data_IF_497709002062
#
_entry.id   IF_497709002062
#
_cell.length_a   1.000
_cell.length_b   1.000
_cell.length_c   1.000
_cell.angle_alpha   90.00
_cell.angle_beta   90.00
_cell.angle_gamma   90.00
#
_symmetry.space_group_name_H-M   'P 1'
#
loop_
_entity.id
_entity.type
_entity.pdbx_description
1 polymer ?
#
# COMPACT_ATOMS: atom_id res chain seq x y z
N UNK A 1 33.15 13.28 52.98
CA UNK A 1 31.65 13.35 52.33
C UNK A 1 32.14 12.98 50.69
N UNK A 2 31.33 11.27 50.26
CA UNK A 2 31.69 10.73 48.65
C UNK A 2 30.62 11.54 48.15
N UNK A 3 30.48 12.39 47.41
CA UNK A 3 29.65 12.77 46.12
C UNK A 3 29.69 11.77 45.11
N UNK A 4 28.23 11.16 45.17
CA UNK A 4 28.21 9.82 43.73
C UNK A 4 27.30 10.56 42.98
N UNK A 5 27.52 10.51 41.76
CA UNK A 5 27.15 11.37 40.71
C UNK A 5 26.28 10.04 40.14
N UNK A 6 24.97 9.91 40.14
CA UNK A 6 24.16 9.26 39.18
C UNK A 6 24.11 9.88 37.57
N UNK A 7 24.58 8.92 36.98
CA UNK A 7 24.75 9.48 35.53
C UNK A 7 23.29 8.65 35.06
N UNK A 8 21.84 9.33 35.05
CA UNK A 8 20.59 9.14 34.21
C UNK A 8 21.27 8.88 32.87
N UNK A 9 20.84 7.43 32.22
CA UNK A 9 21.24 7.31 30.51
C UNK A 9 19.80 7.76 30.29
N UNK A 10 19.49 8.89 29.52
CA UNK A 10 18.51 9.02 28.41
C UNK A 10 18.84 8.23 27.30
N UNK A 11 17.65 6.95 27.50
CA UNK A 11 17.35 6.57 26.62
C UNK A 11 16.93 7.00 25.87
N UNK A 12 16.83 7.47 24.46
CA UNK A 12 16.24 8.14 23.65
C UNK A 12 15.45 6.82 22.58
N UNK A 13 13.91 6.86 22.29
CA UNK A 13 13.40 6.22 21.96
C UNK A 13 14.23 6.15 20.02
N UNK A 14 14.79 4.69 19.75
CA UNK A 14 14.99 4.70 18.37
C UNK A 14 13.88 4.53 17.51
N UNK A 15 13.51 5.69 17.23
CA UNK A 15 12.19 5.99 16.17
C UNK A 15 12.66 5.78 14.61
N UNK A 16 12.15 4.13 14.71
CA UNK A 16 12.72 3.38 13.37
C UNK A 16 11.72 4.31 12.57
N UNK A 17 12.44 4.88 11.17
CA UNK A 17 11.32 5.58 10.05
C UNK A 17 10.86 4.63 9.04
N UNK A 18 11.42 2.86 9.27
CA UNK A 18 10.83 1.62 8.56
C UNK A 18 10.22 0.99 9.24
N UNK A 19 9.31 0.39 8.61
CA UNK A 19 8.08 -0.37 9.71
C UNK A 19 7.47 -1.37 8.47
N UNK A 20 6.79 -2.62 9.25
CA UNK A 20 6.02 -3.75 8.70
C UNK A 20 4.59 -3.83 9.08
N UNK A 21 3.81 -4.48 8.26
CA UNK A 21 2.42 -4.96 8.75
C UNK A 21 2.67 -6.23 9.35
N UNK A 22 2.12 -6.50 10.93
CA UNK A 22 2.19 -8.01 11.49
C UNK A 22 1.15 -7.78 12.30
N UNK A 23 -0.06 -7.44 12.08
CA UNK A 23 -1.25 -7.68 13.09
C UNK A 23 -2.59 -7.20 12.24
N UNK A 24 -3.36 -8.32 12.18
CA UNK A 24 -4.61 -7.88 11.68
C UNK A 24 -5.46 -7.90 12.51
N UNK A 25 -6.37 -6.55 12.45
CA UNK A 25 -7.20 -6.28 13.23
C UNK A 25 -8.73 -6.17 13.04
N UNK A 26 -9.72 -6.89 13.79
CA UNK A 26 -11.24 -7.49 13.11
C UNK A 26 -12.27 -6.73 13.99
N UNK A 27 -13.04 -6.06 13.38
CA UNK A 27 -14.13 -5.09 14.27
C UNK A 27 -13.63 -4.62 15.58
N UNK A 28 -12.33 -3.79 15.55
CA UNK A 28 -11.95 -3.04 16.75
C UNK A 28 -10.58 -4.14 17.58
N UNK A 29 -10.48 -5.70 17.73
CA UNK A 29 -9.98 -6.20 18.06
C UNK A 29 -8.69 -6.28 17.53
N UNK A 30 -7.17 -6.49 18.03
CA UNK A 30 -6.12 -6.76 17.85
C UNK A 30 -5.95 -8.15 18.27
N UNK A 31 -5.36 -8.78 16.78
CA UNK A 31 -4.99 -10.62 17.02
C UNK A 31 -3.72 -10.25 17.79
N UNK A 32 -3.18 -11.52 17.76
CA UNK A 32 -1.62 -11.58 17.94
C UNK A 32 -0.64 -11.51 17.09
N UNK A 33 0.48 -10.61 16.77
CA UNK A 33 1.44 -10.56 15.79
C UNK A 33 1.75 -11.84 14.80
N UNK A 34 1.58 -11.80 13.65
CA UNK A 34 1.61 -13.40 12.73
C UNK A 34 0.88 -14.37 12.78
N UNK A 35 -0.12 -13.91 13.66
CA UNK A 35 -0.85 -15.31 13.76
C UNK A 35 -1.90 -15.42 12.60
N UNK A 36 -2.13 -14.21 11.85
CA UNK A 36 -3.28 -14.10 10.41
C UNK A 36 -2.11 -13.57 9.59
N UNK A 37 -1.16 -12.62 9.53
CA UNK A 37 -0.54 -12.55 8.96
C UNK A 37 1.19 -13.00 8.29
N UNK A 38 1.21 -13.29 7.53
CA UNK A 38 2.49 -13.96 7.16
C UNK A 38 3.66 -13.65 7.28
N UNK A 39 4.97 -14.20 7.81
CA UNK A 39 6.09 -13.40 8.34
C UNK A 39 7.05 -13.83 7.09
N UNK A 40 7.76 -12.89 6.96
CA UNK A 40 8.95 -13.20 5.49
C UNK A 40 10.36 -13.51 6.30
N UNK A 41 11.04 -13.79 4.72
CA UNK A 41 12.48 -14.16 5.52
C UNK A 41 13.74 -13.01 5.38
N UNK A 42 13.50 -11.66 5.40
CA UNK A 42 14.21 -10.77 5.32
C UNK A 42 14.93 -10.91 6.41
N UNK A 43 16.34 -10.17 6.52
CA UNK A 43 16.75 -9.59 7.65
C UNK A 43 16.51 -8.89 8.67
N UNK A 44 16.19 -7.75 8.14
CA UNK A 44 15.27 -6.87 8.70
C UNK A 44 13.89 -6.81 7.78
N UNK A 45 13.02 -7.00 8.32
CA UNK A 45 11.61 -7.32 7.92
C UNK A 45 11.17 -5.83 7.80
N UNK A 46 11.62 -4.18 8.31
CA UNK A 46 11.16 -3.01 8.00
C UNK A 46 11.31 -2.76 7.10
N UNK A 47 12.68 -2.94 5.80
CA UNK A 47 13.29 -2.74 4.67
C UNK A 47 12.67 -2.38 4.11
N UNK A 48 12.35 -1.45 3.22
CA UNK A 48 11.55 -1.48 1.89
C UNK A 48 11.78 -2.33 0.84
N UNK A 49 10.99 -2.62 -0.47
CA UNK A 49 11.25 -2.68 -1.43
C UNK A 49 10.97 -1.70 -2.55
N UNK A 50 12.01 -1.74 -3.42
CA UNK A 50 12.46 -0.99 -4.09
C UNK A 50 13.19 -1.13 -5.35
N UNK A 51 12.87 -0.12 -6.35
CA UNK A 51 13.54 -0.40 -8.15
C UNK A 51 15.11 -0.09 -7.95
N UNK A 52 15.11 0.74 -6.88
CA UNK A 52 16.69 1.73 -6.94
C UNK A 52 16.97 1.71 -5.87
N UNK A 53 18.46 1.62 -5.35
CA UNK A 53 18.91 1.09 -4.16
C UNK A 53 18.11 0.14 -3.23
N UNK A 54 18.05 -0.95 -3.90
CA UNK A 54 17.21 -2.32 -3.29
C UNK A 54 17.93 -2.95 -1.91
N UNK A 55 17.31 -3.26 -1.29
CA UNK A 55 17.10 -3.98 0.40
C UNK A 55 16.86 -5.44 -0.07
N UNK A 56 18.35 -5.99 0.32
CA UNK A 56 17.87 -8.12 0.45
C UNK A 56 17.17 -8.11 -0.78
N UNK A 57 18.22 -8.02 -1.78
CA UNK A 57 17.75 -8.14 -3.18
C UNK A 57 16.48 -8.30 -4.05
N UNK A 58 15.48 -7.35 -3.33
CA UNK A 58 14.15 -7.35 -3.33
C UNK A 58 13.59 -6.12 -4.33
N UNK A 59 13.03 -6.44 -5.58
CA UNK A 59 12.48 -5.14 -6.35
C UNK A 59 10.92 -5.42 -6.68
N UNK A 60 10.22 -5.00 -7.08
CA UNK A 60 8.89 -4.40 -7.44
C UNK A 60 8.31 -5.99 -8.81
N UNK A 61 9.59 -6.28 -9.47
CA UNK A 61 9.56 -6.97 -10.35
C UNK A 61 9.89 -8.87 -10.48
N UNK A 62 9.87 -8.75 -8.82
CA UNK A 62 9.72 -10.52 -8.34
C UNK A 62 8.71 -11.09 -7.97
N UNK A 63 8.26 -12.08 -8.17
CA UNK A 63 7.27 -13.07 -7.42
C UNK A 63 6.97 -12.50 -5.63
N UNK A 64 8.42 -12.35 -5.07
CA UNK A 64 8.26 -11.39 -3.79
C UNK A 64 7.31 -10.91 -3.73
N UNK A 65 7.26 -9.79 -4.52
CA UNK A 65 6.39 -8.78 -4.22
C UNK A 65 5.03 -8.79 -3.82
N UNK A 66 4.53 -10.04 -4.07
CA UNK A 66 3.02 -10.35 -3.94
C UNK A 66 2.81 -9.88 -2.46
N UNK A 67 3.61 -10.47 -1.32
CA UNK A 67 3.31 -10.69 -0.06
C UNK A 67 4.71 -10.85 0.49
N UNK A 68 5.72 -10.00 0.41
CA UNK A 68 7.05 -9.71 0.50
C UNK A 68 7.82 -11.26 0.72
N UNK A 69 9.04 -11.20 0.71
CA UNK A 69 10.53 -12.16 0.89
C UNK A 69 10.51 -13.33 1.15
N UNK A 70 10.19 -14.33 0.85
CA UNK A 70 10.02 -15.57 1.08
C UNK A 70 9.10 -15.95 2.02
N UNK A 71 7.76 -15.17 1.90
CA UNK A 71 6.43 -14.75 3.23
C UNK A 71 5.76 -16.60 2.57
N UNK A 72 5.67 -17.06 1.48
CA UNK A 72 5.00 -18.33 1.28
C UNK A 72 5.42 -19.38 1.78
N UNK A 73 6.90 -19.84 2.54
CA UNK A 73 7.26 -20.43 3.49
C UNK A 73 6.53 -20.95 4.55
N UNK A 74 5.61 -19.39 5.06
CA UNK A 74 5.04 -19.15 6.34
C UNK A 74 3.51 -19.71 5.90
N UNK A 75 3.28 -19.69 5.13
CA UNK A 75 1.75 -20.16 4.59
C UNK A 75 0.90 -20.72 5.45
N UNK A 76 1.60 -22.27 5.76
CA UNK A 76 1.24 -23.36 6.20
C UNK A 76 0.90 -23.21 7.76
N UNK A 77 2.25 -22.24 8.13
CA UNK A 77 1.75 -22.09 9.68
C UNK A 77 1.43 -20.68 10.18
N UNK A 78 0.71 -20.06 9.27
CA UNK A 78 -0.39 -18.86 9.53
C UNK A 78 -1.90 -19.26 9.37
N UNK A 79 -2.29 -18.93 10.39
CA UNK A 79 -3.75 -18.72 11.07
C UNK A 79 -4.38 -18.26 9.57
N UNK A 80 -5.43 -18.39 9.26
CA UNK A 80 -6.71 -17.71 8.33
C UNK A 80 -7.61 -17.55 8.97
N UNK A 81 -7.82 -16.24 9.50
CA UNK A 81 -8.97 -15.89 9.90
C UNK A 81 -10.33 -15.85 9.58
N UNK A 82 -11.64 -16.35 10.13
CA UNK A 82 -12.87 -16.00 9.63
C UNK A 82 -12.92 -14.64 9.87
N UNK A 83 -13.80 -13.91 8.90
CA UNK A 83 -13.94 -12.57 8.63
C UNK A 83 -15.96 -12.83 7.50
N UNK A 84 -16.56 -11.93 8.30
CA UNK A 84 -17.67 -11.70 7.22
C UNK A 84 -17.41 -10.41 6.69
N UNK A 85 -18.35 -10.92 5.01
CA UNK A 85 -18.24 -9.54 4.41
C UNK A 85 -19.20 -8.49 5.14
N UNK A 86 -18.81 -7.09 4.70
CA UNK A 86 -19.03 -6.38 5.20
C UNK A 86 -18.51 -5.84 6.49
N UNK A 87 -17.17 -6.45 7.42
CA UNK A 87 -16.52 -6.00 8.45
C UNK A 87 -15.78 -5.56 8.35
N UNK A 88 -15.29 -4.38 9.23
CA UNK A 88 -14.23 -3.55 9.09
C UNK A 88 -12.97 -4.17 9.84
N UNK A 89 -12.18 -4.10 8.98
CA UNK A 89 -10.61 -4.26 9.26
C UNK A 89 -9.58 -3.59 9.12
N UNK A 90 -8.45 -3.76 9.81
CA UNK A 90 -7.13 -3.21 9.33
C UNK A 90 -5.66 -3.90 9.86
N UNK A 91 -4.51 -3.35 8.97
CA UNK A 91 -3.65 -4.19 9.26
C UNK A 91 -2.93 -3.11 9.63
N UNK A 92 -2.21 -3.53 10.79
CA UNK A 92 -1.55 -2.75 12.21
C UNK A 92 -0.08 -3.19 11.70
N UNK A 93 0.87 -1.95 12.37
CA UNK A 93 2.15 -1.75 11.94
C UNK A 93 2.51 -2.92 13.59
N UNK A 94 3.80 -3.40 13.01
CA UNK A 94 4.49 -4.43 14.46
C UNK A 94 5.29 -2.97 15.42
N UNK A 95 5.74 -3.43 16.24
CA UNK A 95 6.65 -2.98 17.05
C UNK A 95 6.11 -1.69 17.97
N UNK A 96 4.83 -1.58 17.80
CA UNK A 96 4.34 0.24 17.91
C UNK A 96 5.13 1.37 16.44
N UNK A 97 5.19 0.88 15.66
CA UNK A 97 5.56 2.00 14.68
C UNK A 97 4.05 2.57 13.95
N UNK A 98 4.63 3.66 13.54
CA UNK A 98 3.96 4.71 12.54
C UNK A 98 3.95 5.25 11.28
N UNK A 99 3.43 5.11 10.31
CA UNK A 99 3.77 5.87 8.83
C UNK A 99 4.57 7.38 9.10
N UNK A 100 5.80 6.98 8.91
CA UNK A 100 6.72 8.48 8.67
C UNK A 100 6.96 9.00 7.63
N UNK A 101 6.17 8.52 6.23
CA UNK A 101 6.33 8.47 5.25
C UNK A 101 5.92 9.22 4.30
N UNK A 102 5.72 10.37 3.90
CA UNK A 102 4.60 10.76 3.13
C UNK A 102 4.07 9.76 1.98
N UNK A 103 3.20 9.47 1.41
CA UNK A 103 2.28 8.66 0.31
C UNK A 103 1.13 8.02 0.99
N UNK A 104 0.93 7.11 -0.06
CA UNK A 104 -0.75 6.50 0.02
C UNK A 104 -1.19 5.16 0.75
N UNK A 105 -2.07 4.90 1.41
CA UNK A 105 -2.23 3.52 1.67
C UNK A 105 -2.93 2.33 0.91
N UNK A 106 -3.12 1.50 0.56
CA UNK A 106 -3.63 0.60 -0.59
C UNK A 106 -4.22 -0.87 0.31
N UNK A 107 -4.92 -1.08 0.17
CA UNK A 107 -5.26 -2.56 0.47
C UNK A 107 -6.02 -3.46 -0.86
N UNK A 108 -5.50 -4.65 -1.18
CA UNK A 108 -5.42 -4.94 -2.38
C UNK A 108 -6.16 -6.39 -1.87
N UNK A 109 -6.80 -7.13 -2.33
CA UNK A 109 -7.52 -8.73 -2.12
C UNK A 109 -7.38 -9.58 -3.52
N UNK A 110 -6.76 -11.07 -3.03
CA UNK A 110 -7.04 -12.15 -3.97
C UNK A 110 -7.61 -13.36 -3.28
N UNK A 111 -8.22 -13.75 -4.07
CA UNK A 111 -9.14 -14.92 -4.34
C UNK A 111 -8.23 -16.41 -3.92
N UNK A 112 -7.97 -17.21 -3.20
CA UNK A 112 -7.07 -18.45 -3.34
C UNK A 112 -8.13 -19.26 -3.91
N UNK A 113 -7.62 -20.13 -5.22
CA UNK A 113 -8.49 -21.30 -5.66
C UNK A 113 -8.42 -22.63 -4.89
N UNK A 114 -8.37 -22.40 -3.57
CA UNK A 114 -8.52 -22.98 -2.65
C UNK A 114 -8.31 -22.74 -0.98
N UNK A 115 -7.88 -23.38 -0.75
CA UNK A 115 -7.37 -22.75 0.51
C UNK A 115 -6.07 -21.43 0.68
N UNK A 116 -6.10 -20.60 1.26
CA UNK A 116 -5.04 -19.54 1.30
C UNK A 116 -3.34 -20.08 1.92
N UNK A 117 -3.45 -21.00 2.91
CA UNK A 117 -2.28 -21.48 3.05
C UNK A 117 -1.38 -22.16 2.16
N UNK A 118 -2.22 -22.41 0.75
CA UNK A 118 -1.24 -22.88 -0.29
C UNK A 118 -1.35 -21.96 -1.82
N UNK A 119 -1.50 -20.59 -1.37
CA UNK A 119 -2.42 -19.80 -1.95
C UNK A 119 -0.73 -19.23 -2.37
N UNK A 120 0.39 -18.92 -3.08
CA UNK A 120 1.20 -17.88 -3.41
C UNK A 120 0.69 -16.09 -3.62
N UNK A 121 -0.67 -15.82 -4.13
CA UNK A 121 -1.03 -14.52 -4.86
C UNK A 121 -0.63 -14.65 -6.33
N UNK A 122 -0.55 -15.24 -6.79
CA UNK A 122 -0.23 -15.62 -8.25
C UNK A 122 -1.21 -15.15 -9.30
N UNK A 123 -3.18 -15.26 -8.79
CA UNK A 123 -4.14 -14.87 -9.16
C UNK A 123 -3.90 -13.33 -9.70
N UNK A 124 -5.39 -12.86 -10.00
CA UNK A 124 -5.81 -11.58 -10.20
C UNK A 124 -5.75 -10.98 -8.27
N UNK A 125 -5.46 -9.48 -8.52
CA UNK A 125 -6.06 -8.67 -7.15
C UNK A 125 -6.44 -7.27 -7.63
N UNK A 126 -7.33 -7.33 -6.85
CA UNK A 126 -8.56 -6.25 -6.71
C UNK A 126 -8.39 -5.50 -5.60
N UNK A 127 -8.28 -4.04 -5.88
CA UNK A 127 -8.47 -3.18 -4.47
C UNK A 127 -9.48 -2.86 -4.01
N UNK A 128 -9.23 -2.61 -2.63
CA UNK A 128 -10.96 -2.85 -2.07
C UNK A 128 -10.96 -1.45 -1.17
N UNK A 129 -9.50 -0.80 -1.18
CA UNK A 129 -9.64 0.27 -0.56
C UNK A 129 -8.28 1.59 -0.90
N UNK A 130 -8.31 2.21 -0.87
CA UNK A 130 -7.00 3.91 -1.30
C UNK A 130 -7.55 4.71 -0.13
N UNK A 131 -6.69 5.80 0.19
CA UNK A 131 -6.41 6.63 0.91
C UNK A 131 -5.01 7.49 0.65
N UNK A 132 -5.20 8.28 -0.05
CA UNK A 132 -4.10 9.22 -0.50
C UNK A 132 -3.91 11.39 0.66
N UNK A 133 -4.01 11.88 -0.37
CA UNK A 133 -3.74 13.43 0.44
C UNK A 133 -5.39 13.64 0.91
N UNK A 134 -5.55 13.82 2.10
CA UNK A 134 -6.71 14.04 2.88
C UNK A 134 -6.81 15.67 3.61
N UNK A 135 -5.89 16.26 3.16
CA UNK A 135 -5.94 17.58 3.67
C UNK A 135 -4.48 18.57 2.62
N UNK A 136 -5.23 19.13 1.61
CA UNK A 136 -4.49 19.53 0.52
C UNK A 136 -4.05 20.85 0.86
N UNK A 137 -4.61 21.53 2.39
CA UNK A 137 -3.82 22.62 3.24
C UNK A 137 -2.32 22.50 4.03
N UNK A 138 -2.35 21.43 3.88
CA UNK A 138 -1.15 20.90 5.02
C UNK A 138 -0.12 20.70 3.90
N UNK A 139 1.19 20.06 4.77
CA UNK A 139 2.35 20.07 3.92
C UNK A 139 2.36 18.74 3.39
N UNK A 140 2.21 18.52 2.43
CA UNK A 140 2.39 16.95 1.46
C UNK A 140 3.90 16.33 1.64
N UNK A 141 4.39 16.75 2.15
CA UNK A 141 5.66 15.85 2.62
C UNK A 141 5.66 15.37 3.93
N UNK A 142 4.71 15.39 4.99
CA UNK A 142 4.40 15.20 6.00
C UNK A 142 2.71 15.09 6.19
N UNK A 143 1.80 15.90 6.78
CA UNK A 143 0.37 15.47 7.55
C UNK A 143 0.01 15.88 6.39
N UNK A 144 -0.50 16.22 4.78
CA UNK A 144 -1.28 16.40 4.13
C UNK A 144 -2.03 15.04 3.66
N UNK A 145 -0.66 13.35 4.08
CA UNK A 145 -1.44 12.48 3.84
C UNK A 145 -2.44 11.82 5.40
N UNK A 146 -3.25 11.00 4.56
CA UNK A 146 -4.45 10.39 5.22
C UNK A 146 -3.71 9.19 6.28
N UNK A 147 -2.26 8.84 5.57
CA UNK A 147 -1.35 7.79 6.13
C UNK A 147 -0.42 8.35 7.48
N UNK A 148 -0.34 9.38 7.87
CA UNK A 148 0.98 10.05 7.93
C UNK A 148 0.40 10.30 9.62
N UNK A 149 1.54 9.27 10.37
CA UNK A 149 1.50 9.13 12.06
C UNK A 149 0.75 8.53 12.58
N UNK A 150 -0.37 7.33 11.16
CA UNK A 150 -1.31 6.31 11.68
C UNK A 150 -0.21 4.79 11.91
N UNK A 151 -0.61 3.73 12.66
CA UNK A 151 -0.17 2.62 13.26
C UNK A 151 -0.61 1.68 12.56
N UNK A 152 -1.44 1.80 11.20
CA UNK A 152 -2.38 0.84 10.85
C UNK A 152 -3.49 1.49 9.52
N UNK A 153 -3.63 0.86 8.81
CA UNK A 153 -4.63 1.27 7.70
C UNK A 153 -6.10 0.70 7.98
N UNK A 154 -7.09 1.11 7.49
CA UNK A 154 -8.81 0.77 8.00
C UNK A 154 -8.97 0.71 6.75
N UNK A 155 -9.84 -0.59 6.50
CA UNK A 155 -11.17 -0.68 5.64
C UNK A 155 -11.79 -1.68 5.81
N UNK A 156 -12.62 -1.75 4.81
CA UNK A 156 -13.88 -2.77 5.07
C UNK A 156 -14.20 -3.58 3.91
N UNK A 157 -14.26 -4.68 4.37
CA UNK A 157 -14.50 -6.21 3.71
C UNK A 157 -15.39 -5.61 2.54
N UNK A 158 -15.74 -5.92 1.16
CA UNK A 158 -16.87 -5.39 0.59
C UNK A 158 -17.97 -6.63 0.58
N UNK A 159 -19.59 -5.73 1.01
CA UNK A 159 -20.20 -6.95 1.13
C UNK A 159 -20.67 -7.79 0.14
N UNK A 160 -20.46 -7.50 -0.86
CA UNK A 160 -20.92 -8.24 -2.09
C UNK A 160 -19.60 -9.59 -2.35
N UNK A 161 -18.26 -9.18 -1.68
CA UNK A 161 -17.84 -10.45 -2.22
C UNK A 161 -17.92 -11.60 -1.91
N UNK A 162 -17.67 -12.91 -2.99
CA UNK A 162 -18.63 -13.79 -2.26
C UNK A 162 -17.31 -14.70 -1.54
N UNK A 163 -18.16 -16.08 -1.23
CA UNK A 163 -17.55 -16.77 0.33
C UNK A 163 -16.15 -17.20 -0.55
N UNK A 164 -15.02 -17.99 0.62
CA UNK A 164 -13.88 -17.96 0.23
C UNK A 164 -12.85 -17.36 1.08
N UNK A 165 -11.87 -18.47 0.94
CA UNK A 165 -10.29 -17.94 1.12
C UNK A 165 -9.68 -16.93 0.28
N UNK A 166 -8.76 -15.85 1.51
CA UNK A 166 -8.08 -14.67 0.09
C UNK A 166 -6.94 -14.60 1.12
N UNK A 167 -6.15 -13.60 0.16
CA UNK A 167 -5.04 -13.07 0.88
C UNK A 167 -5.66 -11.52 0.84
N UNK A 168 -5.54 -10.58 2.33
CA UNK A 168 -5.37 -8.82 2.29
C UNK A 168 -3.97 -8.59 2.21
N UNK A 169 -3.81 -7.80 1.12
CA UNK A 169 -2.02 -7.19 0.87
C UNK A 169 -2.36 -5.65 1.22
N UNK A 170 -2.26 -5.13 2.50
CA UNK A 170 -2.19 -3.94 2.82
C UNK A 170 -0.78 -3.76 1.76
N UNK A 171 -0.73 -1.69 1.60
CA UNK A 171 0.47 -1.60 1.42
C UNK A 171 0.19 0.27 1.61
N UNK A 172 1.34 0.29 2.39
CA UNK A 172 2.12 2.15 1.90
C UNK A 172 3.03 2.10 1.30
N UNK A 173 2.93 3.48 0.39
CA UNK A 173 4.50 3.69 -0.61
C UNK A 173 4.94 4.93 -0.64
N UNK A 174 6.31 4.93 0.64
CA UNK A 174 6.34 6.14 1.12
C UNK A 174 7.33 6.74 -0.58
N UNK A 175 6.81 7.92 -0.61
CA UNK A 175 6.98 8.69 -2.42
C UNK A 175 7.85 9.93 -2.25
N UNK A 176 8.63 9.60 -1.02
CA UNK A 176 9.90 11.26 -0.40
C UNK A 176 11.04 10.95 -1.51
N UNK A 177 11.27 9.45 -1.85
CA UNK A 177 12.29 9.25 -2.93
C UNK A 177 11.73 8.76 -4.46
N UNK A 178 10.33 9.38 -4.54
CA UNK A 178 10.01 8.66 -5.75
C UNK A 178 10.44 8.93 -7.26
N UNK A 179 10.57 10.77 -7.06
CA UNK A 179 11.25 11.48 -8.31
C UNK A 179 12.77 10.67 -8.64
N UNK A 180 13.27 10.07 -7.98
CA UNK A 180 14.92 9.66 -8.25
C UNK A 180 14.62 8.40 -8.34
N UNK A 181 13.31 7.37 -8.60
CA UNK A 181 12.89 6.08 -8.72
C UNK A 181 13.36 5.20 -7.60
N UNK A 182 13.16 6.21 -6.30
CA UNK A 182 13.11 5.57 -5.01
C UNK A 182 11.93 5.49 -4.00
N UNK A 183 10.71 5.20 -4.90
CA UNK A 183 9.37 4.74 -4.29
C UNK A 183 9.77 3.87 -3.38
N UNK A 184 9.39 3.49 -2.11
CA UNK A 184 9.52 2.62 -1.02
C UNK A 184 7.85 1.91 -0.66
N UNK A 185 8.15 0.36 -0.82
CA UNK A 185 6.79 -0.54 -0.70
C UNK A 185 6.97 -1.05 0.33
N UNK A 186 6.29 -0.90 1.10
CA UNK A 186 5.93 -1.48 2.41
C UNK A 186 4.74 -2.69 2.61
N UNK A 187 4.77 -3.69 2.48
CA UNK A 187 3.22 -4.66 2.37
C UNK A 187 3.70 -5.95 3.19
N UNK A 188 2.79 -6.66 3.03
CA UNK A 188 2.94 -8.39 3.68
C UNK A 188 1.22 -8.83 3.56
N UNK A 189 0.63 -10.20 3.64
CA UNK A 189 -0.46 -11.08 3.31
C UNK A 189 -1.01 -11.65 4.44
N UNK A 190 -2.46 -10.94 4.96
CA UNK A 190 -3.03 -11.93 5.62
C UNK A 190 -3.52 -12.88 5.35
N UNK A 191 -3.81 -13.96 5.77
CA UNK A 191 -5.24 -14.96 5.70
C UNK A 191 -6.18 -14.73 5.75
N UNK A 192 -7.38 -14.77 5.51
CA UNK A 192 -8.70 -14.53 5.73
C UNK A 192 -9.53 -15.85 5.00
N UNK A 193 -11.02 -16.12 5.49
CA UNK A 193 -11.84 -16.57 4.96
C UNK A 193 -12.99 -15.94 5.20
N UNK A 194 -13.70 -15.43 4.07
CA UNK A 194 -14.63 -14.69 4.01
C UNK A 194 -16.00 -15.42 3.82
N UNK A 195 -16.69 -15.01 4.71
CA UNK A 195 -18.25 -15.62 5.23
C UNK A 195 -19.45 -14.08 4.72
N UNK A 196 -20.82 -15.46 4.97
CA UNK A 196 -21.75 -14.40 4.56
C UNK A 196 -22.07 -13.54 3.73
N UNK A 197 -20.85 -13.29 2.02
CA UNK A 197 -20.61 -12.95 0.88
C UNK A 197 -21.86 -12.66 0.13
N UNK A 198 -21.65 -12.01 -1.06
CA UNK A 198 -22.58 -12.16 -2.13
C UNK A 198 -22.11 -12.90 -2.83
N UNK A 199 -22.58 -12.20 -4.36
CA UNK A 199 -21.94 -12.90 -5.75
C UNK A 199 -21.58 -11.88 -6.44
N UNK A 200 -20.47 -10.91 -5.95
CA UNK A 200 -20.11 -9.58 -7.03
C UNK A 200 -19.00 -10.12 -7.58
N UNK A 201 -18.44 -9.71 -8.58
CA UNK A 201 -17.32 -10.16 -9.01
C UNK A 201 -15.99 -8.76 -9.31
N UNK A 202 -15.10 -9.03 -8.36
CA UNK A 202 -14.25 -8.25 -8.19
C UNK A 202 -13.69 -7.96 -9.55
N UNK A 203 -13.52 -6.43 -9.73
CA UNK A 203 -12.13 -5.59 -10.45
C UNK A 203 -12.46 -4.10 -10.64
N UNK A 204 -11.62 -3.49 -11.55
CA UNK A 204 -10.96 -4.18 -12.21
C UNK A 204 -9.23 -4.79 -11.56
N UNK A 205 -8.84 -5.48 -12.06
CA UNK A 205 -8.23 -5.95 -11.27
C UNK A 205 -6.33 -6.29 -12.06
N UNK A 206 -5.34 -6.61 -10.83
CA UNK A 206 -3.86 -6.02 -11.60
C UNK A 206 -3.25 -7.37 -10.80
N UNK A 207 -1.77 -7.55 -11.70
CA UNK A 207 -1.22 -8.78 -11.60
C UNK A 207 0.21 -8.74 -10.72
N UNK A 208 0.74 -9.38 -9.49
CA UNK A 208 1.88 -8.94 -8.85
C UNK A 208 2.67 -10.36 -8.80
N UNK A 209 4.11 -9.84 -9.61
CA UNK A 209 4.70 -8.47 -9.98
C UNK A 209 3.97 -8.65 -11.25
N UNK A 210 4.59 -6.99 -11.93
CA UNK A 210 4.30 -7.03 -13.62
C UNK A 210 2.89 -6.03 -13.41
N UNK A 211 1.90 -5.29 -12.67
CA UNK A 211 1.35 -4.35 -12.61
C UNK A 211 1.45 -3.08 -12.63
N UNK A 212 2.11 -2.90 -11.76
CA UNK A 212 3.31 -1.52 -11.61
C UNK A 212 4.23 -1.79 -12.14
N UNK A 213 4.27 -0.45 -12.99
CA UNK A 213 5.53 -0.34 -13.56
C UNK A 213 6.46 1.02 -13.34
N UNK A 214 7.76 0.92 -13.11
CA UNK A 214 8.70 2.04 -13.00
C UNK A 214 8.73 3.56 -13.20
N UNK A 215 8.00 3.22 -14.41
CA UNK A 215 7.59 4.29 -14.81
C UNK A 215 6.51 5.24 -15.00
N UNK A 216 5.47 4.50 -13.64
CA UNK A 216 3.92 4.88 -13.65
C UNK A 216 4.12 6.13 -13.13
N UNK A 217 3.12 7.62 -13.02
CA UNK A 217 3.26 8.90 -12.70
C UNK A 217 2.97 8.84 -11.36
N UNK A 218 3.02 7.62 -10.46
CA UNK A 218 2.60 7.26 -8.71
C UNK A 218 3.85 6.79 -8.53
N UNK A 219 4.91 6.71 -9.20
CA UNK A 219 5.91 6.43 -8.83
C UNK A 219 7.37 6.54 -9.48
N UNK A 220 7.16 8.09 -9.89
CA UNK A 220 7.98 9.27 -10.86
C UNK A 220 7.70 10.23 -9.91
N UNK A 221 6.58 10.44 -8.97
CA UNK A 221 5.88 11.71 -8.29
C UNK A 221 7.18 12.18 -7.58
N UNK A 222 6.89 13.80 -7.13
CA UNK A 222 7.49 14.49 -6.45
C UNK A 222 6.74 15.65 -5.59
N UNK A 223 7.09 14.78 -4.38
CA UNK A 223 6.73 15.83 -3.75
C UNK A 223 7.41 17.35 -3.13
N UNK A 224 8.48 17.53 -4.09
CA UNK A 224 9.40 19.10 -3.32
C UNK A 224 8.61 19.80 -4.80
N UNK A 225 7.94 19.51 -5.41
CA UNK A 225 7.74 20.79 -6.71
C UNK A 225 6.30 20.98 -6.73
N UNK A 226 5.46 21.31 -5.01
CA UNK A 226 4.14 22.29 -4.81
C UNK A 226 2.91 21.60 -5.37
N UNK A 227 3.43 19.86 -6.04
CA UNK A 227 2.14 19.35 -6.33
C UNK A 227 0.86 19.16 -5.11
N UNK A 228 -0.53 19.32 -5.53
CA UNK A 228 -1.25 18.87 -4.54
C UNK A 228 -2.06 17.59 -4.70
N UNK A 229 -1.94 17.09 -5.74
CA UNK A 229 -2.81 15.75 -5.87
C UNK A 229 -1.65 14.71 -6.24
N UNK A 230 -2.07 13.71 -6.46
CA UNK A 230 -0.83 12.20 -6.34
C UNK A 230 -1.78 11.28 -7.42
N UNK A 231 -1.29 10.84 -8.51
CA UNK A 231 -2.13 9.82 -9.21
C UNK A 231 -1.94 8.48 -8.40
N UNK A 232 -3.20 7.99 -8.02
CA UNK A 232 -3.47 6.92 -7.33
C UNK A 232 -2.58 5.45 -8.09
N UNK A 233 -2.12 4.59 -7.49
CA UNK A 233 -1.16 3.56 -8.64
C UNK A 233 -2.34 2.31 -8.58
N UNK A 234 -2.60 1.59 -9.48
CA UNK A 234 -3.64 0.60 -9.79
C UNK A 234 -4.67 0.55 -10.12
N UNK A 235 -5.51 -0.80 -10.03
CA UNK A 235 -6.98 -0.15 -10.77
C UNK A 235 -7.58 0.48 -9.75
N UNK A 236 -8.92 0.92 -10.10
CA UNK A 236 -9.89 1.18 -9.13
C UNK A 236 -10.38 0.92 -8.04
N UNK A 237 -10.61 1.25 -7.08
CA UNK A 237 -11.18 0.76 -6.15
C UNK A 237 -12.93 0.03 -6.02
N UNK A 238 -12.63 -1.49 -6.21
CA UNK A 238 -13.90 -2.43 -6.00
C UNK A 238 -14.84 -1.89 -4.78
N UNK A 239 -15.99 -1.21 -5.29
CA UNK A 239 -16.74 -1.16 -3.95
C UNK A 239 -17.92 -2.02 -3.60
N UNK A 240 -17.95 -3.13 -4.34
CA UNK A 240 -18.84 -4.22 -4.22
C UNK A 240 -19.70 -4.49 -6.39
N UNK A 241 -20.83 -5.40 -6.18
CA UNK A 241 -21.60 -5.35 -7.45
C UNK A 241 -20.76 -6.21 -8.31
N UNK A 242 -21.20 -6.37 -9.79
CA UNK A 242 -20.92 -7.28 -11.11
C UNK A 242 -20.02 -5.78 -11.30
N UNK A 243 -18.61 -6.03 -11.33
CA UNK A 243 -17.60 -5.44 -12.05
C UNK A 243 -17.67 -5.03 -13.32
N UNK A 244 -18.71 -4.54 -13.81
CA UNK A 244 -19.25 -3.49 -15.20
C UNK A 244 -18.35 -2.15 -14.72
N UNK A 245 -17.42 -2.28 -15.45
CA UNK A 245 -16.85 -0.54 -15.67
C UNK A 245 -18.45 -0.02 -16.67
N UNK A 246 -19.04 0.96 -15.21
CA UNK A 246 -19.60 1.74 -15.96
C UNK A 246 -19.18 2.25 -17.06
N UNK A 247 -19.18 2.40 -18.33
CA UNK A 247 -18.46 3.33 -19.43
C UNK A 247 -19.02 4.80 -19.07
N UNK A 248 -19.89 5.13 -18.62
CA UNK A 248 -20.77 6.22 -18.51
C UNK A 248 -19.74 7.58 -17.65
N UNK A 249 -18.85 7.16 -16.21
CA UNK A 249 -17.64 7.40 -16.17
C UNK A 249 -16.53 7.93 -16.54
N UNK A 250 -16.39 7.62 -17.93
CA UNK A 250 -15.27 8.17 -18.84
C UNK A 250 -15.49 9.45 -18.87
N UNK A 251 -15.18 10.42 -17.92
CA UNK A 251 -15.44 11.84 -18.24
C UNK A 251 -14.55 11.91 -19.15
N UNK A 252 -15.70 12.68 -19.97
CA UNK A 252 -15.00 13.07 -21.25
C UNK A 252 -13.81 14.25 -21.10
N UNK A 253 -12.48 14.14 -21.23
CA UNK A 253 -11.50 15.28 -21.58
C UNK A 253 -11.50 15.09 -22.77
N UNK A 254 -12.70 15.93 -23.30
CA UNK A 254 -12.45 16.24 -24.65
C UNK A 254 -11.68 17.65 -24.62
N UNK A 255 -10.61 17.80 -24.97
CA UNK A 255 -10.28 19.39 -26.02
C UNK A 255 -10.09 20.61 -25.33
N UNK A 256 -9.02 20.33 -24.35
CA UNK A 256 -8.54 21.59 -23.98
C UNK A 256 -7.54 22.11 -25.00
N UNK A 257 -7.91 22.70 -26.31
CA UNK A 257 -7.55 24.04 -27.14
C UNK A 257 -5.58 24.23 -26.51
N UNK A 258 -4.83 22.96 -27.56
CA UNK A 258 -3.63 23.81 -27.09
C UNK A 258 -3.01 24.26 -28.52
N UNK A 259 -3.87 25.20 -29.22
CA UNK A 259 -3.60 25.97 -30.07
C UNK A 259 -3.49 27.77 -29.80
N UNK A 260 -3.00 28.01 -28.72
CA UNK A 260 -2.80 29.27 -28.32
C UNK A 260 -1.06 29.59 -27.66
N UNK A 261 0.02 28.74 -27.35
CA UNK A 261 1.39 28.96 -27.30
C UNK A 261 2.58 28.88 -28.10
N UNK A 262 1.84 29.09 -29.00
CA UNK A 262 2.92 29.43 -30.34
C UNK A 262 2.92 30.08 -30.89
N UNK A 263 2.84 31.27 -30.74
CA UNK A 263 3.36 32.63 -31.64
C UNK A 263 4.15 33.68 -31.15
N UNK A 264 5.36 33.96 -31.99
CA UNK A 264 5.78 35.34 -31.85
C UNK A 264 6.36 35.14 -30.54
N UNK A 265 8.04 35.09 -30.42
CA UNK A 265 9.00 35.96 -30.58
C UNK A 265 10.50 36.18 -31.80
N UNK A 266 10.42 36.30 -32.99
CA UNK A 266 11.13 36.30 -33.77
C UNK A 266 11.90 37.41 -33.51
N UNK A 267 12.73 38.17 -32.69
CA UNK A 267 13.06 39.57 -32.69
C UNK A 267 14.82 39.39 -32.96
N UNK A 268 15.16 40.21 -33.83
CA UNK A 268 16.43 40.35 -35.16
C UNK A 268 17.58 40.61 -34.21
N UNK A 269 18.77 39.84 -34.58
CA UNK A 269 19.37 40.66 -34.34
C UNK A 269 20.68 41.30 -35.66
N UNK A 270 20.64 42.13 -35.91
CA UNK A 270 21.94 43.10 -36.79
C UNK A 270 22.68 44.15 -35.55
N UNK A 271 23.90 44.53 -36.39
CA UNK A 271 24.84 45.00 -35.84
C UNK A 271 25.48 44.55 -34.51
#
# INVERSE_FOLDING_TARGET
MKLTLLTTALIAPLVSAHYFFDTLVIDGQETTPNQYVRSNTRPAKYNPTKWKNTRDDMTPDMTDFRCNKGSFTFAGQTGTAEVKAGSKLAMKLGVGATMKHPGPGLVYMSKAPGSAKQYEGDGDWFKIHEEGICDQSKDIKTDAWCTWDKDRIEFTVPADLPDGEYLIRPEHIGVHGAHDGQAEFYYECAQVKVTGGGNGNPGPTIKFPGGYKKDDPSFNFSIWGGMKDYPMPGPAVWTGGSGSIDASVMVNVTDTDTSSYYAEEEDTCEE
#
